data_IF_371761014676
#
_entry.id   IF_371761014676
#
_cell.length_a   1.000
_cell.length_b   1.000
_cell.length_c   1.000
_cell.angle_alpha   90.00
_cell.angle_beta   90.00
_cell.angle_gamma   90.00
#
_symmetry.space_group_name_H-M   'P 1'
#
loop_
_entity.id
_entity.type
_entity.pdbx_description
1 polymer ?
#
# COMPACT_ATOMS: atom_id res chain seq x y z
N UNK A 1 11.73 -3.76 -16.20
CA UNK A 1 10.52 -2.80 -15.50
C UNK A 1 9.56 -2.32 -16.44
N UNK A 2 8.48 -2.56 -16.51
CA UNK A 2 7.80 -1.85 -17.61
C UNK A 2 7.32 -0.25 -17.00
N UNK A 3 7.66 0.14 -18.23
CA UNK A 3 7.34 1.81 -17.49
C UNK A 3 6.23 2.55 -16.99
N UNK A 4 5.16 1.57 -17.00
CA UNK A 4 3.67 1.70 -16.24
C UNK A 4 3.74 1.34 -15.06
N UNK A 5 4.71 0.13 -15.01
CA UNK A 5 4.57 -0.69 -13.34
C UNK A 5 5.93 -0.15 -12.63
N UNK A 6 6.64 0.29 -13.49
CA UNK A 6 7.49 1.55 -12.37
C UNK A 6 7.02 2.97 -12.17
N UNK A 7 6.10 3.44 -12.77
CA UNK A 7 5.44 4.57 -12.71
C UNK A 7 3.79 4.34 -11.30
N UNK A 8 3.52 2.96 -11.57
CA UNK A 8 2.58 2.74 -10.67
C UNK A 8 3.01 2.21 -9.36
N UNK A 9 4.64 1.95 -8.92
CA UNK A 9 5.28 1.34 -7.90
C UNK A 9 5.60 3.26 -7.54
N UNK A 10 5.86 3.60 -7.93
CA UNK A 10 6.31 5.03 -7.44
C UNK A 10 5.09 6.17 -7.12
N UNK A 11 3.72 5.51 -7.90
CA UNK A 11 3.03 6.55 -7.49
C UNK A 11 2.33 5.60 -6.05
N UNK A 12 2.07 4.30 -5.91
CA UNK A 12 1.86 3.89 -4.82
C UNK A 12 2.85 4.18 -3.52
N UNK A 13 3.92 4.61 -4.17
CA UNK A 13 5.31 4.49 -2.60
C UNK A 13 4.79 6.43 -1.98
N UNK A 14 4.52 7.23 -3.01
CA UNK A 14 4.33 8.43 -2.42
C UNK A 14 3.07 8.81 -2.41
N UNK A 15 2.12 7.93 -2.86
CA UNK A 15 0.66 7.96 -1.79
C UNK A 15 1.18 7.40 -0.80
N UNK A 16 1.54 6.44 -0.02
CA UNK A 16 1.79 5.65 1.25
C UNK A 16 2.37 6.60 1.76
N UNK A 17 3.50 7.22 1.65
CA UNK A 17 3.95 8.24 2.39
C UNK A 17 3.83 9.56 2.55
N UNK A 18 3.10 9.99 2.12
CA UNK A 18 1.94 11.13 2.06
C UNK A 18 0.87 11.36 3.00
N UNK A 19 0.54 9.92 3.17
CA UNK A 19 -0.51 9.47 4.31
C UNK A 19 0.09 9.00 5.36
N UNK A 20 0.90 8.55 5.77
CA UNK A 20 1.70 7.93 6.84
C UNK A 20 2.53 8.79 7.09
N UNK A 21 3.19 9.27 6.44
CA UNK A 21 4.48 10.14 7.33
C UNK A 21 3.94 11.58 8.58
N UNK A 22 2.80 12.20 7.95
CA UNK A 22 2.62 12.99 8.78
C UNK A 22 1.83 12.40 10.52
N UNK A 23 1.92 10.76 10.24
CA UNK A 23 1.92 9.87 11.73
C UNK A 23 2.37 9.17 11.94
N UNK A 24 3.86 9.22 11.57
CA UNK A 24 4.92 8.28 11.97
C UNK A 24 5.90 8.27 12.74
N UNK A 25 5.86 9.50 13.66
CA UNK A 25 6.17 9.40 15.19
C UNK A 25 5.19 9.04 16.51
N UNK A 26 4.21 8.96 15.64
CA UNK A 26 3.50 7.99 16.47
C UNK A 26 3.36 6.36 16.21
N UNK A 27 4.02 5.81 15.70
CA UNK A 27 4.14 4.39 14.88
C UNK A 27 5.68 3.93 15.50
N UNK A 28 6.34 4.64 15.89
CA UNK A 28 7.81 4.53 16.29
C UNK A 28 8.24 3.82 17.48
N UNK A 29 6.52 3.28 17.85
CA UNK A 29 6.83 3.10 19.13
C UNK A 29 5.62 2.16 19.97
N UNK A 30 4.49 2.72 19.33
CA UNK A 30 3.03 1.90 20.04
C UNK A 30 2.94 0.47 19.48
N UNK A 31 2.64 -0.98 20.52
CA UNK A 31 2.07 -1.80 19.81
C UNK A 31 0.56 -1.73 19.47
N UNK A 32 0.28 -0.25 19.83
CA UNK A 32 -1.40 -0.38 19.39
C UNK A 32 -0.46 1.24 18.34
N UNK A 33 -1.68 1.31 17.06
CA UNK A 33 -1.58 1.98 15.86
C UNK A 33 -3.01 2.80 16.73
N UNK A 34 -2.75 4.08 16.97
CA UNK A 34 -3.33 6.01 17.28
C UNK A 34 -4.58 4.92 16.43
N UNK A 35 -5.56 5.91 16.68
CA UNK A 35 -6.92 6.19 15.99
C UNK A 35 -6.70 6.98 14.93
N UNK A 36 -5.94 7.81 14.81
CA UNK A 36 -5.65 8.77 13.75
C UNK A 36 -4.74 7.47 12.71
N UNK A 37 -3.54 7.19 13.27
CA UNK A 37 -2.70 5.78 12.67
C UNK A 37 -4.00 5.46 11.91
N UNK A 38 -4.61 4.52 12.12
CA UNK A 38 -5.46 3.61 11.61
C UNK A 38 -6.60 4.29 10.66
N UNK A 39 -6.61 5.21 10.71
CA UNK A 39 -7.35 5.98 9.77
C UNK A 39 -6.73 6.07 8.59
N UNK A 40 -5.32 6.80 8.69
CA UNK A 40 -4.69 7.11 7.85
C UNK A 40 -4.02 5.82 7.06
N UNK A 41 -3.93 4.48 7.51
CA UNK A 41 -4.07 2.97 7.16
C UNK A 41 -5.13 2.57 6.39
N UNK A 42 -5.98 3.05 6.64
CA UNK A 42 -7.57 2.39 5.97
C UNK A 42 -7.33 3.45 4.75
N UNK A 43 -7.17 4.72 4.42
CA UNK A 43 -7.48 5.75 3.61
C UNK A 43 -6.21 5.13 2.75
N UNK A 44 -4.85 5.08 2.98
CA UNK A 44 -3.76 4.26 2.09
C UNK A 44 -4.65 2.71 1.70
N UNK A 45 -4.95 1.78 2.07
CA UNK A 45 -5.22 0.69 1.37
C UNK A 45 -6.70 0.90 0.63
N UNK A 46 -7.29 1.76 0.97
CA UNK A 46 -8.86 2.05 -0.07
C UNK A 46 -8.02 2.72 -1.56
N UNK A 47 -6.97 3.54 -1.23
CA UNK A 47 -6.35 4.25 -2.12
C UNK A 47 -5.43 3.32 -3.14
N UNK A 48 -5.05 2.52 -2.38
CA UNK A 48 -4.17 1.65 -3.24
C UNK A 48 -5.13 0.27 -3.95
N UNK A 49 -6.07 -0.12 -3.56
CA UNK A 49 -7.36 -1.07 -3.98
C UNK A 49 -7.85 -0.29 -4.91
N UNK A 50 -7.96 1.05 -5.17
CA UNK A 50 -8.78 1.98 -6.00
C UNK A 50 -7.77 2.06 -7.49
N UNK A 51 -6.40 2.25 -6.83
CA UNK A 51 -5.74 2.21 -7.84
C UNK A 51 -5.15 0.74 -8.86
N UNK A 52 -5.57 -0.21 -7.91
CA UNK A 52 -5.12 -1.61 -8.52
C UNK A 52 -6.44 -2.11 -9.22
N UNK A 53 -7.94 -1.76 -8.92
CA UNK A 53 -8.49 -1.56 -10.15
C UNK A 53 -8.45 -1.00 -11.49
N UNK A 54 -7.75 -0.22 -11.64
CA UNK A 54 -7.32 0.79 -12.67
C UNK A 54 -5.86 -0.60 -13.69
N UNK A 55 -5.34 -1.46 -12.58
CA UNK A 55 -4.76 -2.15 -13.50
C UNK A 55 -4.74 -3.46 -13.83
N UNK A 56 -5.24 -3.99 -14.93
CA UNK A 56 -5.52 -5.16 -15.55
C UNK A 56 -4.88 -5.97 -15.54
N UNK A 57 -3.43 -6.11 -15.17
CA UNK A 57 -1.85 -6.26 -15.77
C UNK A 57 -1.49 -7.50 -13.77
N UNK A 58 -1.21 -8.31 -14.25
CA UNK A 58 -0.62 -8.84 -12.29
C UNK A 58 0.42 -8.35 -12.25
N UNK A 59 1.20 -7.85 -13.38
CA UNK A 59 2.92 -7.20 -12.99
C UNK A 59 2.46 -5.60 -12.30
N UNK A 60 1.58 -4.92 -12.72
CA UNK A 60 1.23 -3.55 -12.15
C UNK A 60 0.81 -3.68 -10.75
N UNK A 61 -0.30 -4.82 -10.80
CA UNK A 61 -0.82 -5.14 -9.27
C UNK A 61 0.58 -5.57 -8.26
N UNK A 62 1.58 -6.25 -8.95
CA UNK A 62 2.39 -6.23 -8.18
C UNK A 62 3.35 -4.99 -7.90
N UNK A 63 3.29 -3.95 -8.59
CA UNK A 63 4.16 -2.88 -8.44
C UNK A 63 3.38 -2.07 -7.17
N UNK A 64 2.10 -2.22 -7.47
CA UNK A 64 1.46 -1.44 -5.87
C UNK A 64 2.24 -2.01 -5.02
N UNK A 65 2.18 -3.09 -5.00
CA UNK A 65 2.10 -4.10 -3.55
C UNK A 65 3.89 -3.17 -3.01
N UNK A 66 4.84 -3.74 -4.02
CA UNK A 66 6.29 -3.54 -4.21
C UNK A 66 6.27 -1.52 -3.35
N UNK A 67 5.61 -1.04 -4.38
CA UNK A 67 5.69 0.19 -3.57
C UNK A 67 5.06 1.08 -2.59
N UNK A 68 3.69 0.13 -1.91
CA UNK A 68 3.57 0.20 -0.50
C UNK A 68 4.52 -0.42 0.18
N UNK A 69 5.35 -2.03 0.22
CA UNK A 69 6.29 -2.44 1.54
C UNK A 69 7.45 -1.17 1.27
N UNK A 70 7.75 -0.68 -0.14
CA UNK A 70 8.92 0.43 -0.03
C UNK A 70 8.57 1.68 0.65
N UNK A 71 7.69 1.76 0.70
CA UNK A 71 7.49 3.02 1.51
C UNK A 71 7.04 3.00 3.23
N UNK A 72 6.70 1.90 3.47
CA UNK A 72 6.64 1.30 4.75
C UNK A 72 7.99 0.92 5.22
N UNK A 73 9.31 0.63 4.64
CA UNK A 73 10.50 0.09 5.20
C UNK A 73 11.15 1.95 5.01
N UNK A 74 10.67 2.65 4.12
CA UNK A 74 11.11 4.17 4.56
C UNK A 74 10.65 4.99 5.49
N UNK A 75 9.41 4.58 5.99
CA UNK A 75 9.23 5.25 7.09
C UNK A 75 9.12 4.38 8.72
N UNK A 76 10.58 3.43 8.36
CA UNK A 76 11.19 2.59 9.49
C UNK A 76 9.69 1.55 10.09
N UNK A 77 9.43 1.55 9.60
CA UNK A 77 7.88 0.21 10.44
C UNK A 77 8.43 -0.25 10.69
N UNK A 78 8.12 -1.06 11.93
CA UNK A 78 8.86 -2.58 12.73
C UNK A 78 7.97 -3.62 11.31
N UNK A 79 9.16 -4.70 10.98
CA UNK A 79 8.98 -5.30 9.48
C UNK A 79 8.32 -6.24 9.97
N UNK A 80 7.05 -6.84 11.06
CA UNK A 80 6.51 -7.95 10.81
C UNK A 80 5.14 -7.10 10.98
N UNK A 81 4.59 -6.10 11.29
CA UNK A 81 3.77 -5.27 11.24
C UNK A 81 3.73 -4.53 9.69
N UNK A 82 4.44 -4.14 9.13
CA UNK A 82 4.69 -4.19 7.59
C UNK A 82 4.51 -5.48 6.88
N UNK A 83 5.18 -6.25 6.83
CA UNK A 83 4.80 -7.43 6.24
C UNK A 83 3.68 -8.45 6.50
N UNK A 84 2.45 -7.95 7.68
CA UNK A 84 1.40 -8.43 7.82
C UNK A 84 0.14 -7.16 7.15
N UNK A 85 0.61 -5.84 7.46
CA UNK A 85 -0.48 -5.00 6.04
C UNK A 85 0.37 -5.56 5.00
N UNK A 86 1.32 -5.62 4.36
CA UNK A 86 1.53 -5.87 3.04
C UNK A 86 1.00 -6.99 2.32
N UNK A 87 0.74 -7.84 3.32
CA UNK A 87 0.11 -9.46 2.79
C UNK A 87 -1.74 -9.22 3.10
N UNK A 88 -2.14 -8.03 3.70
CA UNK A 88 -3.70 -7.97 3.96
C UNK A 88 -4.09 -6.93 2.69
N UNK A 89 -2.96 -6.45 1.98
CA UNK A 89 -3.36 -5.88 0.79
C UNK A 89 -3.25 -6.76 -0.53
N UNK A 90 -2.18 -7.11 -0.35
CA UNK A 90 -1.92 -8.89 -1.12
C UNK A 90 -3.77 -9.06 -1.40
N UNK A 91 -4.21 -10.03 -0.41
CA UNK A 91 -5.41 -10.11 -0.15
C UNK A 91 -6.66 -9.63 -0.97
N UNK A 92 -6.59 -8.31 -0.43
CA UNK A 92 -7.62 -7.42 -0.95
C UNK A 92 -7.29 -7.72 -2.50
N UNK A 93 -6.12 -7.41 -3.24
CA UNK A 93 -5.76 -7.17 -4.68
C UNK A 93 -6.30 -8.55 -5.74
N UNK A 94 -6.27 -9.78 -4.29
CA UNK A 94 -6.50 -10.78 -5.40
C UNK A 94 -7.81 -11.09 -5.24
N UNK A 95 -8.63 -10.38 -3.96
CA UNK A 95 -10.10 -10.60 -4.50
C UNK A 95 -10.97 -9.75 -5.15
N UNK A 96 -10.32 -8.78 -5.83
CA UNK A 96 -10.72 -7.91 -6.84
C UNK A 96 -10.00 -8.42 -7.97
N UNK A 97 -10.93 -9.66 -9.02
CA UNK A 97 -10.58 -10.14 -9.82
C UNK A 97 -10.80 -8.75 -11.56
N UNK A 98 -10.49 -8.52 -12.25
CA UNK A 98 -10.05 -7.70 -13.23
C UNK A 98 -12.03 -7.78 -13.62
N UNK A 99 -12.61 -6.74 -13.50
CA UNK A 99 -14.03 -7.09 -14.26
C UNK A 99 -13.46 -7.19 -16.06
N UNK A 100 -13.31 -8.02 -16.20
CA UNK A 100 -13.41 -8.18 -17.97
C UNK A 100 -15.07 -8.07 -17.85
N UNK A 101 -14.54 -6.63 -18.80
CA UNK A 101 -15.86 -6.38 -19.43
C UNK A 101 -16.46 -7.37 -20.87
N UNK A 102 -17.71 -7.59 -21.11
CA UNK A 102 -17.58 -8.56 -22.71
C UNK A 102 -17.49 -7.58 -23.83
#
# INVERSE_FOLDING_TARGET
MDPLAQHIHERARQLTRDLLEPHTEVFKGAAELTASGSQALGIVNSELTRLALNCPQTEEKKAIIEGFSRALAQLEWNAEDAADLVRNLEKELKLHPVQSSP
#
